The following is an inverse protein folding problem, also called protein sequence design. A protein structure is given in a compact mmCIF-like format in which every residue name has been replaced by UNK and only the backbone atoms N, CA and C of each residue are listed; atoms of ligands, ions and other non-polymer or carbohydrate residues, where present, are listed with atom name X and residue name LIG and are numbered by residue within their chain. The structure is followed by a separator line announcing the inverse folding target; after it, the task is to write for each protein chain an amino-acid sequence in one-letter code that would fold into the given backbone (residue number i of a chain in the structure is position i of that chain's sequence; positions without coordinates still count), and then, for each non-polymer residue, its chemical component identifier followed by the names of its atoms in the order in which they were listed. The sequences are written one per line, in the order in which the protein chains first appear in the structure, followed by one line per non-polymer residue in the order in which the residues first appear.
data_IF_461214706889
#
_entry.id   IF_461214706889
#
_cell.length_a   1.000
_cell.length_b   1.000
_cell.length_c   1.000
_cell.angle_alpha   90.00
_cell.angle_beta   90.00
_cell.angle_gamma   90.00
#
_symmetry.space_group_name_H-M   'P 1'
#
loop_
_entity.id
_entity.type
_entity.pdbx_description
1 polymer ?
#
# COMPACT_ATOMS: atom_id res chain seq x y z
N UNK A 1 22.00 63.61 -59.48
CA UNK A 1 23.37 63.37 -59.05
C UNK A 1 23.94 61.93 -59.49
N UNK A 2 24.43 61.68 -60.37
CA UNK A 2 25.69 60.99 -60.48
C UNK A 2 25.32 59.39 -60.09
N UNK A 3 25.37 58.83 -61.70
CA UNK A 3 26.50 57.93 -62.05
C UNK A 3 27.24 56.21 -61.56
N UNK A 4 27.03 55.44 -62.10
CA UNK A 4 27.28 54.88 -63.55
C UNK A 4 27.81 53.54 -63.13
N UNK A 5 27.44 52.71 -63.77
CA UNK A 5 28.36 51.39 -64.21
C UNK A 5 29.36 50.32 -63.75
N UNK A 6 28.94 49.03 -63.84
CA UNK A 6 29.39 48.43 -64.61
C UNK A 6 28.95 46.85 -64.54
N UNK A 7 29.12 46.28 -65.89
CA UNK A 7 29.14 44.76 -66.06
C UNK A 7 29.92 44.02 -66.23
N UNK A 8 30.05 42.68 -66.03
CA UNK A 8 30.94 41.63 -66.65
C UNK A 8 30.15 40.32 -66.44
N UNK A 9 29.60 39.90 -67.05
CA UNK A 9 29.44 38.37 -67.39
C UNK A 9 31.35 37.14 -67.31
N UNK A 10 30.28 36.32 -67.16
CA UNK A 10 30.91 35.20 -67.37
C UNK A 10 30.50 33.48 -66.76
N UNK A 11 30.13 32.45 -67.86
CA UNK A 11 29.82 31.54 -67.37
C UNK A 11 30.41 30.71 -66.64
N UNK A 12 29.80 29.20 -65.65
CA UNK A 12 29.98 27.74 -65.78
C UNK A 12 28.68 27.33 -65.20
N UNK A 13 27.65 26.17 -66.20
CA UNK A 13 26.62 25.17 -65.56
C UNK A 13 27.42 23.79 -64.71
N UNK A 14 26.21 22.96 -64.58
CA UNK A 14 25.40 22.65 -63.44
C UNK A 14 25.95 21.73 -62.80
N UNK A 15 25.32 21.40 -61.63
CA UNK A 15 25.05 19.87 -61.04
C UNK A 15 23.94 19.59 -59.43
N UNK A 16 23.64 18.76 -59.37
CA UNK A 16 22.89 18.57 -58.09
C UNK A 16 22.05 19.36 -57.07
N UNK A 17 20.54 18.54 -57.39
CA UNK A 17 19.90 18.27 -56.25
C UNK A 17 20.37 17.60 -55.14
N UNK A 18 19.50 17.90 -53.87
CA UNK A 18 20.20 17.48 -52.51
C UNK A 18 18.40 17.47 -51.91
N UNK A 19 18.15 16.60 -52.13
CA UNK A 19 16.98 16.67 -51.28
C UNK A 19 16.60 16.26 -49.82
N UNK A 20 16.31 17.65 -48.93
CA UNK A 20 16.55 17.59 -47.84
C UNK A 20 15.24 17.73 -47.28
N UNK A 21 14.13 17.57 -47.68
CA UNK A 21 12.90 18.04 -46.80
C UNK A 21 12.20 16.69 -46.46
N UNK A 22 12.62 15.76 -45.72
CA UNK A 22 11.97 14.88 -45.37
C UNK A 22 11.86 14.05 -44.16
N UNK A 23 11.84 14.43 -42.86
CA UNK A 23 12.43 14.05 -41.71
C UNK A 23 11.22 14.86 -40.65
N UNK A 24 10.91 15.68 -40.30
CA UNK A 24 10.08 16.64 -39.72
C UNK A 24 8.53 16.08 -39.34
N UNK A 25 7.99 15.34 -40.22
CA UNK A 25 6.53 15.14 -40.50
C UNK A 25 5.75 13.89 -40.01
N UNK A 26 6.60 12.97 -39.45
CA UNK A 26 5.57 11.80 -38.92
C UNK A 26 5.54 12.27 -37.76
N UNK A 27 6.12 12.63 -36.27
CA UNK A 27 5.49 13.08 -35.25
C UNK A 27 4.23 14.35 -34.93
N UNK A 28 4.44 15.15 -36.12
CA UNK A 28 3.17 15.48 -36.14
C UNK A 28 1.60 15.34 -36.75
N UNK A 29 1.87 14.17 -37.59
CA UNK A 29 0.66 13.77 -38.44
C UNK A 29 0.31 12.52 -37.26
N UNK A 30 0.62 12.31 -36.61
CA UNK A 30 0.29 10.81 -35.36
C UNK A 30 -0.27 11.92 -34.38
N UNK A 31 0.59 12.92 -33.86
CA UNK A 31 0.35 13.59 -33.06
C UNK A 31 -1.00 14.79 -33.17
N UNK A 32 -1.69 15.25 -34.04
CA UNK A 32 -2.52 15.65 -34.66
C UNK A 32 -4.18 15.17 -34.84
N UNK A 33 -4.06 13.32 -35.31
CA UNK A 33 -5.41 12.59 -35.03
C UNK A 33 -5.56 12.54 -33.54
N UNK A 34 -5.23 12.71 -32.73
CA UNK A 34 -5.47 12.46 -31.17
C UNK A 34 -5.76 13.62 -30.85
N UNK A 35 -7.23 13.46 -30.16
CA UNK A 35 -8.39 14.40 -29.82
C UNK A 35 -7.08 14.92 -28.38
N UNK A 36 -7.10 16.47 -28.60
CA UNK A 36 -6.32 17.37 -27.59
C UNK A 36 -7.08 17.09 -26.45
N UNK A 37 -7.72 16.86 -26.11
CA UNK A 37 -8.67 16.46 -25.01
C UNK A 37 -7.33 14.64 -24.04
N UNK A 38 -7.29 13.93 -25.04
CA UNK A 38 -6.33 12.74 -24.78
C UNK A 38 -4.25 12.96 -25.02
N UNK A 39 -4.04 13.95 -25.19
CA UNK A 39 -2.89 14.12 -25.43
C UNK A 39 -1.50 13.56 -24.14
N UNK A 40 -2.20 13.86 -23.28
CA UNK A 40 -1.66 13.75 -21.77
C UNK A 40 -1.53 12.37 -21.51
N UNK A 41 -2.84 11.46 -21.61
CA UNK A 41 -2.34 10.27 -21.30
C UNK A 41 -1.62 9.06 -22.83
N UNK A 42 -1.57 9.74 -24.10
CA UNK A 42 -0.96 9.17 -25.54
C UNK A 42 0.63 9.96 -24.98
N UNK A 43 0.78 10.46 -24.49
CA UNK A 43 2.17 10.98 -24.04
C UNK A 43 2.85 10.26 -22.22
N UNK A 44 1.95 9.94 -21.87
CA UNK A 44 2.01 9.37 -20.58
C UNK A 44 2.38 7.48 -21.43
N UNK A 45 1.39 7.22 -21.76
CA UNK A 45 1.30 5.55 -22.21
C UNK A 45 2.82 5.47 -23.17
N UNK A 46 3.08 6.27 -24.15
CA UNK A 46 4.36 6.16 -25.10
C UNK A 46 5.18 6.23 -24.06
N UNK A 47 5.44 6.96 -23.19
CA UNK A 47 6.60 7.30 -22.35
C UNK A 47 6.73 5.73 -21.18
N UNK A 48 5.91 5.14 -20.64
CA UNK A 48 5.73 3.85 -20.12
C UNK A 48 6.20 2.65 -21.50
N UNK A 49 5.55 2.68 -22.20
CA UNK A 49 6.42 1.82 -23.45
C UNK A 49 8.12 2.18 -23.67
N UNK A 50 8.52 3.43 -23.84
CA UNK A 50 9.73 4.25 -23.92
C UNK A 50 10.82 3.37 -22.32
N UNK A 51 10.18 3.51 -21.24
CA UNK A 51 10.71 3.22 -20.37
C UNK A 51 10.93 1.55 -20.32
N UNK A 52 9.40 0.63 -20.24
CA UNK A 52 9.91 -0.59 -20.26
C UNK A 52 10.63 -0.84 -21.94
N UNK A 53 10.84 -0.61 -22.76
CA UNK A 53 11.96 -1.21 -23.64
C UNK A 53 13.14 -0.36 -23.49
N UNK A 54 12.98 0.75 -22.52
CA UNK A 54 14.76 0.58 -22.16
C UNK A 54 15.32 -0.20 -20.94
N UNK A 55 14.22 -0.76 -20.00
CA UNK A 55 14.56 -1.50 -19.21
C UNK A 55 15.01 -2.50 -19.75
N UNK A 56 15.10 -3.43 -20.95
CA UNK A 56 14.69 -4.91 -21.28
C UNK A 56 15.56 -4.78 -22.40
N UNK A 57 16.44 -3.39 -22.73
CA UNK A 57 17.63 -3.46 -23.47
C UNK A 57 16.50 -3.47 -24.82
N UNK A 58 15.56 -3.33 -25.27
CA UNK A 58 14.74 -3.60 -26.53
C UNK A 58 14.78 -1.58 -27.24
N UNK A 59 15.23 -2.15 -28.49
CA UNK A 59 15.37 -0.80 -29.81
C UNK A 59 14.33 -0.37 -29.93
N UNK A 60 13.60 0.53 -30.18
CA UNK A 60 12.51 1.03 -30.93
C UNK A 60 12.14 0.87 -32.00
N UNK A 61 12.66 0.70 -33.32
CA UNK A 61 13.01 -0.10 -34.08
C UNK A 61 12.64 -1.53 -34.09
N UNK A 62 13.03 -2.17 -33.16
CA UNK A 62 12.28 -3.79 -32.67
C UNK A 62 11.10 -3.44 -32.42
N UNK A 63 10.64 -2.47 -32.07
CA UNK A 63 8.88 -2.73 -31.72
C UNK A 63 8.08 -2.48 -33.11
N UNK A 64 8.59 -1.71 -34.14
CA UNK A 64 8.15 -1.65 -35.47
C UNK A 64 7.98 -3.11 -36.55
N UNK A 65 8.75 -4.15 -35.87
CA UNK A 65 9.31 -4.88 -37.27
C UNK A 65 8.92 -6.36 -36.11
N UNK A 66 8.16 -6.89 -37.02
CA UNK A 66 7.42 -8.15 -35.97
C UNK A 66 8.47 -9.86 -35.67
N UNK A 67 9.20 -9.70 -36.76
CA UNK A 67 10.24 -10.45 -36.60
C UNK A 67 11.33 -10.32 -35.87
N UNK A 68 11.52 -8.80 -35.31
CA UNK A 68 12.66 -8.64 -34.17
C UNK A 68 11.85 -8.40 -33.30
N UNK A 69 10.50 -8.25 -32.76
CA UNK A 69 10.20 -7.77 -31.53
C UNK A 69 9.90 -9.58 -31.22
N UNK A 70 9.49 -10.33 -31.75
CA UNK A 70 8.90 -12.03 -31.69
C UNK A 70 10.64 -12.10 -30.82
N UNK A 71 11.85 -12.03 -31.68
CA UNK A 71 12.86 -12.53 -31.12
C UNK A 71 12.78 -12.38 -30.14
N UNK A 72 12.77 -11.07 -29.48
CA UNK A 72 13.23 -9.91 -27.85
C UNK A 72 12.22 -10.36 -27.41
N UNK A 73 10.95 -10.55 -27.29
CA UNK A 73 10.12 -11.35 -26.64
C UNK A 73 10.22 -12.82 -25.88
N UNK A 74 10.66 -13.47 -26.83
CA UNK A 74 11.36 -15.09 -26.33
C UNK A 74 12.10 -14.84 -25.36
N UNK A 75 12.90 -13.63 -25.14
CA UNK A 75 13.99 -13.32 -24.20
C UNK A 75 13.32 -12.75 -22.65
N UNK A 76 11.74 -12.21 -22.88
CA UNK A 76 11.16 -11.60 -21.31
C UNK A 76 10.54 -12.90 -20.93
N UNK A 77 10.76 -12.43 -19.13
CA UNK A 77 9.60 -13.38 -18.33
C UNK A 77 8.17 -13.60 -19.10
N UNK A 78 7.62 -14.51 -18.34
CA UNK A 78 5.82 -14.77 -18.99
C UNK A 78 5.14 -12.91 -18.07
N UNK A 79 5.40 -12.80 -17.21
CA UNK A 79 4.99 -11.55 -16.25
C UNK A 79 5.56 -10.10 -17.22
N UNK A 80 6.63 -10.00 -17.59
CA UNK A 80 7.00 -9.05 -18.67
C UNK A 80 6.76 -9.05 -20.16
N UNK A 81 5.81 -10.10 -20.35
CA UNK A 81 5.43 -10.50 -21.85
C UNK A 81 3.56 -9.77 -21.69
N UNK A 82 2.74 -10.03 -20.89
CA UNK A 82 1.72 -9.89 -20.36
C UNK A 82 1.66 -8.34 -20.21
N UNK A 83 2.68 -7.68 -19.58
CA UNK A 83 2.74 -6.47 -19.44
C UNK A 83 3.08 -5.46 -20.38
N UNK A 84 3.65 -5.86 -21.55
CA UNK A 84 4.37 -5.58 -22.77
C UNK A 84 2.89 -5.59 -23.44
N UNK A 85 2.30 -6.62 -23.79
CA UNK A 85 0.99 -6.96 -24.17
C UNK A 85 0.01 -6.11 -23.86
N UNK A 86 -0.07 -5.47 -22.72
CA UNK A 86 -1.40 -4.87 -22.22
C UNK A 86 -0.65 -3.72 -22.73
N UNK A 87 -0.09 -2.99 -22.49
CA UNK A 87 1.16 -1.69 -22.96
C UNK A 87 0.79 -1.57 -24.15
N UNK A 88 0.86 -2.45 -25.45
CA UNK A 88 0.56 -2.11 -26.79
C UNK A 88 -0.94 -2.29 -26.89
N UNK A 89 -1.54 -3.02 -26.34
CA UNK A 89 -2.94 -3.40 -26.40
C UNK A 89 -3.63 -1.68 -26.45
N UNK A 90 -3.05 -1.20 -24.93
CA UNK A 90 -4.21 -0.25 -24.51
C UNK A 90 -3.54 1.42 -25.61
N UNK A 91 -2.17 1.14 -26.17
CA UNK A 91 -1.56 2.05 -27.24
C UNK A 91 -2.71 2.07 -28.77
N UNK A 92 -2.81 0.51 -29.40
CA UNK A 92 -3.68 0.50 -30.35
C UNK A 92 -5.11 1.01 -29.75
N UNK A 93 -5.42 0.46 -28.76
CA UNK A 93 -6.89 1.42 -28.51
C UNK A 93 -6.92 2.90 -28.82
N UNK A 94 -6.35 3.22 -28.36
CA UNK A 94 -6.21 4.62 -28.16
C UNK A 94 -5.82 5.52 -29.11
N UNK A 95 -5.26 4.82 -30.63
CA UNK A 95 -5.01 5.21 -31.59
C UNK A 95 -6.41 4.73 -32.37
N UNK A 96 -7.12 3.86 -32.10
CA UNK A 96 -8.65 3.81 -32.86
C UNK A 96 -9.65 4.29 -32.29
N UNK A 97 -9.54 4.53 -30.73
CA UNK A 97 -10.68 5.27 -30.53
C UNK A 97 -10.62 6.46 -29.71
N UNK A 98 -9.32 6.34 -30.37
CA UNK A 98 -8.71 8.21 -29.32
C UNK A 98 -9.24 8.93 -28.24
N UNK A 99 -9.27 7.70 -27.71
CA UNK A 99 -9.83 7.71 -25.74
C UNK A 99 -9.06 6.66 -25.33
N UNK A 100 -8.60 6.60 -24.19
CA UNK A 100 -7.76 6.07 -23.15
C UNK A 100 -8.80 4.37 -23.57
N UNK A 101 -8.09 3.17 -23.39
CA UNK A 101 -8.68 1.97 -22.97
C UNK A 101 -9.32 1.93 -21.06
N UNK A 102 -10.85 1.95 -20.99
CA UNK A 102 -11.11 1.93 -19.66
C UNK A 102 -10.59 0.28 -18.77
N UNK A 103 -10.05 0.46 -18.15
CA UNK A 103 -9.84 -0.83 -17.24
C UNK A 103 -11.07 -1.27 -16.89
N UNK A 104 -11.36 -2.32 -17.50
CA UNK A 104 -12.68 -3.04 -17.26
C UNK A 104 -12.61 -4.46 -15.69
N UNK A 105 -11.50 -4.59 -15.94
CA UNK A 105 -10.84 -5.96 -15.30
C UNK A 105 -10.59 -5.59 -13.91
N UNK A 106 -10.79 -6.10 -12.90
CA UNK A 106 -10.25 -5.81 -11.55
C UNK A 106 -9.06 -6.30 -11.12
N UNK A 107 -8.72 -7.42 -11.63
CA UNK A 107 -7.60 -8.16 -11.73
C UNK A 107 -6.18 -7.37 -12.34
N UNK A 108 -6.44 -6.80 -13.43
CA UNK A 108 -5.83 -5.78 -14.62
C UNK A 108 -5.66 -4.62 -13.81
N UNK A 109 -6.34 -3.68 -12.77
CA UNK A 109 -6.34 -2.80 -12.09
C UNK A 109 -5.51 -2.80 -10.89
N UNK A 110 -5.60 -3.81 -10.23
CA UNK A 110 -5.02 -4.20 -9.04
C UNK A 110 -3.61 -4.08 -9.35
N UNK A 111 -3.18 -4.83 -10.28
CA UNK A 111 -1.86 -5.35 -10.40
C UNK A 111 -1.55 -3.96 -11.64
N UNK A 112 -1.72 -2.98 -12.08
CA UNK A 112 -1.00 -2.13 -12.85
C UNK A 112 -0.75 -0.96 -11.81
N UNK A 113 -1.92 -0.52 -11.32
CA UNK A 113 -1.80 0.17 -9.93
C UNK A 113 -1.05 0.30 -8.59
N UNK A 114 -0.97 -1.12 -7.82
CA UNK A 114 -0.64 -1.95 -6.64
C UNK A 114 0.32 -2.89 -6.92
N UNK A 115 0.26 -3.62 -7.84
CA UNK A 115 1.35 -4.76 -7.96
C UNK A 115 1.21 -5.76 -7.42
N UNK A 116 -0.56 -5.85 -7.13
CA UNK A 116 -1.05 -6.85 -5.62
C UNK A 116 -0.61 -8.48 -5.67
N UNK A 117 -0.68 -9.04 -6.84
CA UNK A 117 -0.79 -10.49 -7.14
C UNK A 117 0.64 -10.68 -6.21
N UNK A 118 1.97 -9.71 -6.57
CA UNK A 118 3.16 -10.71 -5.68
C UNK A 118 3.54 -10.49 -4.17
N UNK A 119 2.83 -9.13 -3.52
CA UNK A 119 2.35 -8.93 -2.64
C UNK A 119 1.34 -9.92 -1.62
N UNK A 120 0.15 -10.54 -2.36
CA UNK A 120 -0.54 -11.23 -1.82
C UNK A 120 0.03 -12.67 -1.64
N UNK A 121 0.65 -13.24 -2.90
CA UNK A 121 1.31 -14.49 -2.93
C UNK A 121 2.18 -14.51 -1.61
N UNK A 122 3.25 -13.61 -1.91
CA UNK A 122 3.93 -13.77 -0.26
C UNK A 122 3.56 -13.62 0.72
N UNK A 123 2.17 -12.95 1.16
CA UNK A 123 1.90 -12.86 2.20
C UNK A 123 0.82 -13.93 2.69
N UNK A 124 0.19 -14.40 1.97
CA UNK A 124 -0.48 -16.68 1.75
C UNK A 124 1.11 -17.42 2.33
N UNK A 125 1.87 -17.57 1.43
CA UNK A 125 3.19 -18.12 1.82
C UNK A 125 3.56 -17.75 2.95
N UNK A 126 3.76 -16.35 3.13
CA UNK A 126 4.70 -16.34 5.27
C UNK A 126 3.52 -16.67 5.94
N UNK A 127 1.81 -16.35 5.78
CA UNK A 127 1.32 -16.59 6.42
C UNK A 127 1.14 -18.42 6.94
N UNK A 128 1.04 -19.36 5.83
CA UNK A 128 1.15 -20.68 5.73
C UNK A 128 2.61 -20.87 6.55
N UNK A 129 3.54 -20.47 6.35
CA UNK A 129 4.91 -20.52 7.10
C UNK A 129 5.05 -20.54 8.65
N UNK A 130 4.37 -19.75 8.77
CA UNK A 130 4.44 -18.96 10.52
C UNK A 130 2.92 -20.15 11.16
N UNK A 131 2.29 -20.72 10.57
CA UNK A 131 1.01 -22.02 10.44
C UNK A 131 0.06 -20.94 11.29
N UNK A 132 -0.26 -19.69 10.73
CA UNK A 132 -1.37 -18.97 10.84
C UNK A 132 -2.75 -19.52 10.08
N UNK A 133 -2.38 -19.67 8.65
CA UNK A 133 -3.04 -20.21 7.96
C UNK A 133 -3.16 -21.89 7.76
N UNK A 134 -3.67 -22.56 7.84
CA UNK A 134 -4.33 -24.42 7.99
C UNK A 134 -5.31 -24.34 7.22
N UNK A 135 -4.75 -25.58 6.31
CA UNK A 135 -5.44 -25.52 4.86
C UNK A 135 -6.51 -24.40 4.06
N UNK A 136 -5.44 -23.46 3.82
CA UNK A 136 -5.94 -21.89 3.67
C UNK A 136 -6.85 -21.07 4.42
N UNK A 137 -6.98 -21.10 5.72
CA UNK A 137 -8.25 -20.81 6.76
C UNK A 137 -7.48 -20.33 7.89
N UNK A 138 -8.37 -19.83 8.85
CA UNK A 138 -8.15 -18.95 10.59
C UNK A 138 -8.63 -19.67 10.69
N UNK A 139 -8.79 -19.88 12.21
CA UNK A 139 -9.76 -20.49 13.14
C UNK A 139 -10.41 -19.08 13.94
N UNK A 140 -11.44 -18.53 14.04
CA UNK A 140 -12.05 -18.02 14.87
C UNK A 140 -12.36 -17.70 16.12
N UNK A 141 -12.24 -16.66 17.16
CA UNK A 141 -12.42 -16.63 18.29
C UNK A 141 -13.72 -17.46 18.49
N UNK A 142 -14.57 -17.54 17.93
CA UNK A 142 -15.99 -17.93 17.89
C UNK A 142 -16.19 -19.58 17.19
N UNK A 143 -14.72 -19.71 16.97
CA UNK A 143 -14.95 -21.56 16.79
C UNK A 143 -15.35 -21.56 15.52
N UNK A 144 -15.87 -20.19 14.55
CA UNK A 144 -15.93 -20.49 12.67
C UNK A 144 -14.43 -20.80 12.08
N UNK A 145 -14.70 -21.30 11.14
CA UNK A 145 -13.14 -21.66 9.95
C UNK A 145 -13.48 -20.50 8.99
N UNK A 146 -12.64 -19.63 8.74
CA UNK A 146 -12.81 -18.44 8.16
C UNK A 146 -11.46 -18.33 6.75
N UNK A 147 -12.03 -18.84 5.39
CA UNK A 147 -11.13 -18.96 4.29
C UNK A 147 -10.40 -17.53 4.75
N UNK A 148 -8.98 -17.82 3.88
CA UNK A 148 -8.30 -16.33 3.06
C UNK A 148 -8.94 -15.27 2.38
N UNK A 149 -9.05 -14.16 2.18
CA UNK A 149 -10.16 -13.57 0.80
C UNK A 149 -9.28 -13.80 -0.20
N UNK A 150 -9.63 -14.32 -1.24
CA UNK A 150 -8.89 -14.43 -2.71
C UNK A 150 -8.19 -12.64 -3.22
N UNK A 151 -7.14 -13.53 -4.39
CA UNK A 151 -7.03 -11.96 -4.90
C UNK A 151 -7.67 -11.54 -5.65
N UNK A 152 -8.64 -12.13 -5.99
CA UNK A 152 -10.34 -11.77 -7.19
C UNK A 152 -11.20 -11.07 -5.91
N UNK A 153 -11.32 -11.44 -4.87
CA UNK A 153 -12.06 -11.02 -3.78
C UNK A 153 -11.94 -9.68 -3.28
N UNK A 154 -10.34 -8.52 -3.48
CA UNK A 154 -9.43 -7.79 -2.63
C UNK A 154 -9.21 -6.87 -4.21
N UNK A 155 -9.15 -7.93 -5.13
CA UNK A 155 -9.67 -6.51 -6.66
C UNK A 155 -11.01 -6.40 -7.09
N UNK A 156 -11.71 -6.99 -6.98
CA UNK A 156 -13.25 -6.38 -7.01
C UNK A 156 -13.30 -5.18 -6.34
N UNK A 157 -13.03 -5.15 -4.68
CA UNK A 157 -12.94 -4.24 -4.16
C UNK A 157 -12.32 -2.64 -4.28
N UNK A 158 -10.92 -3.05 -4.62
CA UNK A 158 -10.21 -2.21 -4.61
C UNK A 158 -10.73 -1.25 -6.09
N UNK A 159 -11.23 -2.41 -7.02
CA UNK A 159 -11.92 -1.95 -8.38
C UNK A 159 -12.92 -0.95 -8.11
N UNK A 160 -13.71 -1.68 -7.29
CA UNK A 160 -15.34 -1.09 -7.13
C UNK A 160 -15.12 0.39 -6.17
N UNK A 161 -14.60 0.27 -5.48
CA UNK A 161 -13.82 1.48 -4.50
C UNK A 161 -13.21 2.24 -5.10
N UNK A 162 -12.36 2.47 -6.76
CA UNK A 162 -11.20 3.13 -7.00
C UNK A 162 -11.51 4.57 -7.30
N UNK A 163 -13.08 4.85 -7.53
CA UNK A 163 -12.68 6.45 -7.33
C UNK A 163 -12.61 6.71 -6.13
N UNK A 164 -12.93 6.35 -4.62
CA UNK A 164 -12.75 6.83 -3.35
C UNK A 164 -11.72 6.72 -2.87
N UNK A 165 -11.31 6.04 -3.56
CA UNK A 165 -9.24 5.03 -3.25
C UNK A 165 -8.36 6.09 -4.01
N UNK A 166 -8.92 6.59 -4.99
CA UNK A 166 -7.72 7.36 -5.97
C UNK A 166 -6.71 8.53 -5.14
N UNK A 167 -7.40 9.16 -4.26
CA UNK A 167 -6.64 10.24 -3.44
C UNK A 167 -6.16 9.73 -2.62
N UNK A 168 -5.90 8.00 -1.78
CA UNK A 168 -5.45 6.83 -0.83
C UNK A 168 -4.36 6.58 -1.67
N UNK A 169 -4.24 6.13 -3.10
CA UNK A 169 -3.56 5.70 -3.90
C UNK A 169 -2.09 6.86 -4.76
N UNK A 170 -2.78 8.04 -4.44
CA UNK A 170 -1.87 9.20 -4.58
C UNK A 170 -0.85 9.59 -3.64
N UNK A 171 -1.22 9.21 -2.15
CA UNK A 171 -0.94 9.47 -0.53
C UNK A 171 0.28 8.48 -0.91
N UNK A 172 0.04 7.25 -1.57
CA UNK A 172 0.52 6.39 -1.53
C UNK A 172 0.49 4.79 -0.79
N UNK A 173 -1.10 4.88 -0.86
CA UNK A 173 -1.25 3.59 -0.23
C UNK A 173 -1.45 2.84 -0.66
N UNK A 174 -0.32 1.63 -1.03
CA UNK A 174 -0.22 0.81 -2.34
C UNK A 174 0.06 -0.51 -1.47
N UNK A 175 0.76 -0.72 0.06
CA UNK A 175 1.09 -1.80 0.52
C UNK A 175 -0.23 -2.45 0.90
N UNK A 176 -0.20 -3.69 0.38
CA UNK A 176 -1.52 -4.87 1.31
C UNK A 176 -0.81 -5.25 2.60
N UNK A 177 -1.84 -5.01 3.37
CA UNK A 177 -1.73 -5.91 4.26
C UNK A 177 -3.03 -7.11 5.01
N UNK A 178 -2.94 -8.29 4.88
CA UNK A 178 -3.75 -9.28 4.94
C UNK A 178 -3.72 -9.68 6.78
N UNK A 179 -5.02 -9.18 7.22
CA UNK A 179 -4.86 -9.88 8.77
C UNK A 179 -5.90 -10.29 9.02
N UNK A 180 -5.04 -11.30 9.80
CA UNK A 180 -6.10 -12.48 10.92
C UNK A 180 -7.20 -12.18 11.69
N UNK A 181 -7.68 -11.63 11.65
CA UNK A 181 -8.65 -10.46 12.80
C UNK A 181 -9.31 -11.51 13.75
N UNK A 182 -10.01 -12.20 12.80
CA UNK A 182 -10.85 -13.33 13.83
C UNK A 182 -10.03 -14.27 14.71
N UNK A 183 -8.66 -14.51 14.28
CA UNK A 183 -7.83 -15.22 14.79
C UNK A 183 -7.64 -14.47 16.36
N UNK A 184 -7.31 -15.19 18.09
CA UNK A 184 -7.02 -15.08 18.97
C UNK A 184 -6.07 -13.72 19.36
N UNK A 185 -6.15 -13.42 20.11
CA UNK A 185 -4.87 -12.26 19.61
C UNK A 185 -3.46 -13.22 20.68
N UNK A 186 -4.14 -13.74 21.62
CA UNK A 186 -3.03 -14.79 22.61
C UNK A 186 -2.43 -16.01 21.33
N UNK A 187 -3.45 -16.39 20.71
CA UNK A 187 -3.25 -17.12 19.63
C UNK A 187 -1.74 -16.59 18.83
N UNK A 188 -2.21 -15.26 17.96
CA UNK A 188 -1.49 -14.61 17.38
C UNK A 188 -0.12 -14.60 17.82
N UNK A 189 -0.16 -13.86 19.27
CA UNK A 189 1.13 -13.24 19.86
C UNK A 189 1.95 -14.22 20.26
N UNK A 190 1.74 -15.60 20.20
CA UNK A 190 2.43 -17.41 20.38
C UNK A 190 3.02 -16.88 19.33
N UNK A 191 2.14 -16.88 17.95
CA UNK A 191 2.87 -17.05 16.14
C UNK A 191 3.98 -16.50 16.06
N UNK A 192 3.45 -15.11 16.66
CA UNK A 192 4.99 -14.09 16.67
C UNK A 192 6.23 -14.53 17.52
N UNK A 193 5.56 -14.89 18.37
CA UNK A 193 7.20 -15.52 19.22
C UNK A 193 7.25 -16.43 18.48
N UNK A 194 6.85 -17.06 17.86
CA UNK A 194 7.83 -18.14 16.78
C UNK A 194 8.26 -18.36 15.73
N UNK A 195 7.77 -17.00 15.26
CA UNK A 195 8.19 -16.69 13.86
C UNK A 195 9.40 -15.64 14.37
N UNK A 196 9.75 -15.16 15.53
CA UNK A 196 10.80 -14.92 15.83
C UNK A 196 11.84 -15.05 15.90
N UNK A 197 11.68 -16.08 16.80
CA UNK A 197 12.66 -17.63 17.48
C UNK A 197 12.89 -18.10 15.79
N UNK A 198 12.06 -18.32 14.93
CA UNK A 198 12.38 -19.29 13.46
C UNK A 198 13.36 -18.54 13.15
N UNK A 199 13.40 -17.32 13.05
CA UNK A 199 14.03 -15.81 12.18
C UNK A 199 15.29 -15.90 12.70
N UNK A 200 15.42 -16.05 13.50
CA UNK A 200 16.79 -15.76 14.44
C UNK A 200 17.46 -17.31 14.06
N UNK A 201 16.71 -17.86 14.12
CA UNK A 201 17.91 -19.49 13.65
C UNK A 201 17.90 -19.27 12.27
N UNK A 202 17.49 -18.88 11.79
CA UNK A 202 17.70 -19.00 10.07
C UNK A 202 18.64 -17.74 9.64
N UNK A 203 18.67 -16.52 10.68
CA UNK A 203 19.39 -15.33 9.99
C UNK A 203 20.28 -15.03 11.77
N UNK A 204 21.23 -15.48 11.92
CA UNK A 204 22.48 -15.53 12.93
C UNK A 204 22.58 -14.53 13.36
N UNK A 205 22.62 -12.98 12.40
CA UNK A 205 22.61 -11.97 12.80
C UNK A 205 21.99 -10.91 13.33
N UNK A 206 20.51 -11.48 13.25
CA UNK A 206 19.29 -11.12 13.82
C UNK A 206 19.34 -10.76 15.53
N UNK A 207 19.46 -9.83 15.91
CA UNK A 207 19.94 -10.02 17.59
C UNK A 207 18.56 -9.74 18.36
N UNK A 208 18.47 -10.81 18.83
CA UNK A 208 17.04 -11.04 19.27
C UNK A 208 17.40 -12.11 21.07
N UNK A 209 17.10 -11.75 21.95
CA UNK A 209 16.80 -12.48 23.15
C UNK A 209 15.68 -13.72 22.49
N UNK A 210 15.88 -14.68 22.46
CA UNK A 210 15.51 -16.07 22.81
C UNK A 210 14.26 -16.13 23.83
N UNK A 211 14.60 -15.96 25.06
CA UNK A 211 14.52 -16.22 26.36
C UNK A 211 13.12 -15.14 26.81
N UNK A 212 12.82 -14.13 25.94
CA UNK A 212 12.17 -13.08 26.01
C UNK A 212 11.53 -12.22 24.50
N UNK A 213 11.47 -13.01 23.75
CA UNK A 213 11.60 -12.33 22.38
C UNK A 213 10.35 -11.19 21.58
N UNK A 214 9.05 -11.17 22.58
CA UNK A 214 8.48 -10.62 22.51
C UNK A 214 7.35 -10.06 24.43
N UNK A 215 7.80 -9.66 24.71
CA UNK A 215 7.48 -9.06 25.93
C UNK A 215 5.80 -8.25 25.92
N UNK A 216 4.86 -8.48 26.99
CA UNK A 216 3.45 -8.16 26.75
C UNK A 216 2.95 -8.47 28.50
N UNK A 217 2.68 -7.42 28.67
CA UNK A 217 1.57 -7.79 30.04
C UNK A 217 0.64 -8.51 30.31
N UNK A 218 0.52 -9.35 31.33
CA UNK A 218 -0.29 -10.58 31.60
C UNK A 218 -1.80 -9.87 31.32
N UNK A 219 -2.51 -8.40 31.15
CA UNK A 219 -3.10 -8.01 30.34
C UNK A 219 -4.02 -8.36 29.52
N UNK A 220 -3.20 -8.66 28.50
CA UNK A 220 -3.18 -9.08 27.03
C UNK A 220 -3.63 -10.57 27.31
N UNK A 221 -3.52 -11.39 27.93
CA UNK A 221 -3.91 -12.80 28.11
C UNK A 221 -5.35 -12.66 28.12
N UNK A 222 -6.14 -13.56 26.86
CA UNK A 222 -7.58 -13.37 26.68
C UNK A 222 -7.83 -12.20 26.15
N UNK A 223 -7.90 -11.04 26.39
CA UNK A 223 -8.17 -9.63 26.47
C UNK A 223 -9.55 -9.84 25.37
N UNK A 224 -9.44 -9.92 24.23
CA UNK A 224 -10.12 -9.87 22.84
C UNK A 224 -11.18 -11.30 23.18
N UNK A 225 -10.92 -12.26 23.48
CA UNK A 225 -12.05 -13.10 24.46
C UNK A 225 -12.81 -13.37 25.11
N UNK A 226 -14.14 -14.18 25.35
CA UNK A 226 -14.91 -14.65 26.56
C UNK A 226 -16.06 -13.51 26.58
N UNK A 227 -17.12 -13.36 27.72
CA UNK A 227 -18.18 -12.86 27.81
C UNK A 227 -17.88 -11.07 27.72
N UNK A 228 -16.97 -11.04 28.84
CA UNK A 228 -16.12 -9.39 28.93
C UNK A 228 -14.77 -9.01 28.19
N UNK A 229 -14.48 -9.55 27.45
CA UNK A 229 -12.98 -8.49 26.65
C UNK A 229 -13.02 -7.08 27.02
N UNK A 230 -11.85 -7.32 27.06
CA UNK A 230 -10.78 -6.17 27.76
C UNK A 230 -10.35 -5.22 26.44
N UNK A 231 -10.61 -6.07 25.79
CA UNK A 231 -9.56 -4.98 24.35
C UNK A 231 -11.10 -4.57 23.62
N UNK A 232 -11.55 -3.42 23.16
CA UNK A 232 -12.57 -3.01 22.53
C UNK A 232 -11.71 -2.05 20.76
N UNK A 233 -12.48 -2.16 19.78
CA UNK A 233 -11.81 -2.32 18.58
C UNK A 233 -12.33 -1.10 18.09
N UNK A 234 -11.84 -0.43 17.07
CA UNK A 234 -11.81 1.19 16.23
C UNK A 234 -13.08 1.95 17.16
N UNK A 235 -12.65 2.30 18.77
CA UNK A 235 -13.23 3.37 19.29
C UNK A 235 -13.34 4.77 18.65
N UNK A 236 -14.47 5.33 19.17
CA UNK A 236 -15.07 7.02 18.10
C UNK A 236 -14.07 7.67 19.68
N UNK A 237 -13.90 6.73 20.95
CA UNK A 237 -13.50 7.99 22.20
C UNK A 237 -13.34 7.04 22.94
N UNK A 238 -11.52 7.11 23.56
CA UNK A 238 -11.15 6.34 24.80
C UNK A 238 -12.09 6.84 26.05
N UNK A 239 -12.87 5.86 26.24
CA UNK A 239 -13.73 6.29 27.58
C UNK A 239 -13.97 4.70 27.94
N UNK A 240 -14.18 4.73 29.33
CA UNK A 240 -14.75 3.33 29.82
C UNK A 240 -15.87 3.67 29.47
N UNK A 241 -17.38 4.08 29.06
CA UNK A 241 -18.57 4.51 28.56
C UNK A 241 -18.82 4.99 27.11
N UNK A 242 -19.63 4.59 26.05
CA UNK A 242 -20.03 5.67 25.39
C UNK A 242 -18.45 5.85 24.26
N UNK A 243 -17.49 4.92 24.25
CA UNK A 243 -16.46 4.49 23.22
C UNK A 243 -16.97 4.35 22.03
N UNK A 244 -18.28 3.81 21.51
CA UNK A 244 -18.58 3.76 20.22
C UNK A 244 -17.85 2.85 19.63
N UNK A 245 -16.41 2.02 19.90
CA UNK A 245 -15.77 0.70 19.63
C UNK A 245 -16.78 -0.53 19.83
N UNK A 246 -16.17 -1.02 19.06
CA UNK A 246 -17.01 -2.94 19.55
C UNK A 246 -15.79 -3.98 19.79
N UNK A 247 -16.43 -4.68 20.47
CA UNK A 247 -15.79 -6.06 20.54
C UNK A 247 -15.60 -7.38 19.43
N UNK A 248 -14.46 -7.78 19.49
CA UNK A 248 -13.80 -8.65 18.57
C UNK A 248 -15.35 -9.67 17.80
N UNK A 249 -16.08 -10.10 18.79
CA UNK A 249 -17.49 -10.98 18.70
C UNK A 249 -18.33 -10.45 18.17
N UNK A 250 -18.71 -9.03 18.47
CA UNK A 250 -19.11 -8.85 17.35
C UNK A 250 -18.97 -7.50 16.45
N UNK A 251 -17.91 -7.40 16.04
CA UNK A 251 -17.56 -7.52 14.77
C UNK A 251 -17.56 -8.43 13.96
N UNK A 252 -16.73 -9.57 14.14
CA UNK A 252 -17.03 -10.97 13.61
C UNK A 252 -18.49 -10.94 13.12
N UNK A 253 -19.58 -11.33 13.92
CA UNK A 253 -21.06 -11.37 13.88
C UNK A 253 -21.46 -10.26 12.59
N UNK A 254 -20.59 -9.02 12.95
CA UNK A 254 -21.58 -8.22 11.90
C UNK A 254 -20.97 -8.53 10.38
N UNK A 255 -19.56 -8.66 10.30
CA UNK A 255 -18.87 -9.59 8.90
C UNK A 255 -19.51 -10.60 8.47
N UNK A 256 -20.23 -11.69 9.26
CA UNK A 256 -20.71 -12.83 8.64
C UNK A 256 -22.17 -12.57 8.12
N UNK A 257 -23.02 -10.96 8.68
CA UNK A 257 -23.86 -10.12 8.26
C UNK A 257 -23.81 -9.74 6.72
N UNK A 258 -22.17 -9.26 6.56
CA UNK A 258 -22.31 -8.59 5.35
C UNK A 258 -22.89 -6.82 5.87
N UNK A 259 -22.62 -7.00 6.71
CA UNK A 259 -22.13 -5.72 7.57
C UNK A 259 -21.69 -5.10 7.82
N UNK A 260 -20.27 -4.97 7.27
CA UNK A 260 -18.65 -4.39 7.76
C UNK A 260 -18.93 -2.84 6.84
N UNK A 261 -18.68 -1.93 8.07
CA UNK A 261 -17.97 -0.76 7.49
C UNK A 261 -17.08 -0.71 9.11
N UNK A 262 -15.29 -0.39 8.84
CA UNK A 262 -14.98 -0.02 10.28
C UNK A 262 -15.88 1.12 10.75
N UNK A 263 -15.89 1.68 12.53
CA UNK A 263 -16.47 2.48 12.52
C UNK A 263 -15.99 3.48 12.69
N UNK A 264 -15.16 3.71 11.94
CA UNK A 264 -14.01 4.64 11.08
C UNK A 264 -14.50 5.45 9.45
N UNK A 265 -15.09 4.03 8.80
CA UNK A 265 -15.05 4.29 7.55
C UNK A 265 -16.21 5.48 7.27
N UNK A 266 -17.59 5.95 7.96
CA UNK A 266 -18.41 6.55 7.48
C UNK A 266 -19.32 6.54 6.36
N UNK A 267 -19.09 5.09 5.67
CA UNK A 267 -19.85 4.72 4.00
C UNK A 267 -20.93 3.93 4.49
N UNK A 268 -21.86 4.23 3.96
CA UNK A 268 -23.31 3.82 4.32
C UNK A 268 -22.74 1.94 4.24
N UNK A 269 -23.74 0.92 4.59
CA UNK A 269 -23.31 -0.39 4.38
C UNK A 269 -23.52 -1.03 3.26
N UNK A 270 -23.00 -1.15 1.99
CA UNK A 270 -23.24 -1.67 0.93
C UNK A 270 -23.30 -3.43 0.87
N UNK A 271 -24.09 -4.28 0.76
CA UNK A 271 -24.53 -5.51 1.03
C UNK A 271 -23.52 -6.43 0.26
N UNK A 272 -22.60 -6.41 0.65
CA UNK A 272 -20.97 -7.08 0.01
C UNK A 272 -20.58 -8.37 0.85
N UNK A 273 -20.21 -9.24 0.20
CA UNK A 273 -19.52 -10.59 0.77
C UNK A 273 -18.41 -9.81 1.55
N UNK A 274 -18.24 -9.94 2.25
CA UNK A 274 -17.34 -9.49 3.62
C UNK A 274 -16.36 -10.55 3.37
N UNK A 275 -15.31 -10.32 4.25
CA UNK A 275 -13.95 -11.28 4.29
C UNK A 275 -14.44 -11.21 5.60
N UNK A 276 -14.95 -12.64 6.24
CA UNK A 276 -15.52 -12.57 7.63
C UNK A 276 -14.03 -13.42 8.27
N UNK A 277 -13.92 -12.60 9.65
CA UNK A 277 -12.62 -13.24 10.11
C UNK A 277 -11.10 -12.29 9.63
N UNK A 278 -11.23 -11.94 8.64
CA UNK A 278 -9.57 -10.92 7.68
C UNK A 278 -10.50 -9.51 8.05
N UNK A 279 -9.21 -8.73 8.01
CA UNK A 279 -9.23 -7.58 7.55
C UNK A 279 -8.39 -7.08 6.35
N UNK A 280 -8.61 -6.47 5.72
CA UNK A 280 -7.80 -6.56 4.38
C UNK A 280 -7.11 -4.48 4.51
N UNK A 281 -5.94 -4.24 4.60
CA UNK A 281 -5.39 -2.84 4.74
C UNK A 281 -4.86 -2.44 3.82
N UNK A 282 -4.76 -1.29 3.05
CA UNK A 282 -3.61 -0.54 2.34
C UNK A 282 -2.92 0.29 3.52
N UNK A 283 -1.72 0.32 2.96
CA UNK A 283 -0.58 1.04 4.17
C UNK A 283 0.38 1.94 2.95
N UNK A 284 1.62 2.61 3.33
CA UNK A 284 2.56 2.92 2.46
C UNK A 284 3.47 2.33 2.56
N UNK A 285 4.30 2.27 1.26
CA UNK A 285 5.45 0.99 1.81
C UNK A 285 6.71 1.64 2.10
N UNK A 286 7.90 1.17 2.40
CA UNK A 286 9.13 1.63 2.91
C UNK A 286 9.65 2.09 1.84
N UNK A 287 9.22 1.58 0.63
CA UNK A 287 11.14 2.27 -0.71
C UNK A 287 9.39 2.80 -1.57
N UNK A 288 9.35 4.86 -1.08
CA UNK A 288 7.89 5.44 -1.42
C UNK A 288 8.99 6.16 -2.32
N UNK A 289 9.56 5.70 -3.81
CA UNK A 289 10.65 6.70 -4.78
C UNK A 289 9.55 6.43 -5.67
N UNK A 290 9.68 7.81 -6.31
CA UNK A 290 8.94 7.89 -7.63
C UNK A 290 9.08 7.45 -8.89
N UNK A 291 10.31 6.94 -8.70
CA UNK A 291 10.84 6.36 -10.40
C UNK A 291 11.80 5.08 -10.48
N UNK A 292 10.72 4.07 -8.89
CA UNK A 292 11.42 3.18 -8.98
C UNK A 292 9.29 2.09 -9.38
N UNK A 293 9.77 1.36 -10.71
CA UNK A 293 8.50 0.21 -10.91
C UNK A 293 8.89 -1.02 -9.95
N UNK A 294 9.71 -1.33 -8.77
CA UNK A 294 9.52 -2.37 -8.02
C UNK A 294 8.38 -2.07 -7.27
N UNK A 295 8.24 -3.88 -6.58
CA UNK A 295 7.15 -4.03 -5.72
C UNK A 295 7.16 -3.38 -4.47
N UNK A 296 5.93 -2.85 -4.30
CA UNK A 296 5.96 -1.93 -2.58
C UNK A 296 6.59 -3.53 -1.72
N UNK A 297 7.53 -2.73 -0.53
CA UNK A 297 8.72 -3.59 0.30
C UNK A 297 8.58 -2.79 1.10
N UNK A 298 8.24 -3.69 2.81
CA UNK A 298 7.90 -2.92 3.65
C UNK A 298 6.53 -2.31 3.90
N UNK A 299 7.30 -1.40 5.70
CA UNK A 299 5.75 -0.45 5.23
C UNK A 299 6.86 0.77 5.88
N UNK A 300 6.16 2.41 5.99
CA UNK A 300 6.64 3.32 5.82
C UNK A 300 7.12 3.41 7.48
N UNK A 301 8.05 4.21 8.05
CA UNK A 301 8.46 4.10 9.49
C UNK A 301 7.47 5.40 9.97
N UNK A 302 7.15 5.65 11.35
CA UNK A 302 6.53 6.73 11.79
C UNK A 302 7.74 7.34 12.00
N UNK A 303 7.29 8.76 11.45
CA UNK A 303 8.26 10.04 11.36
C UNK A 303 8.41 10.63 12.88
N UNK A 304 9.69 11.28 13.18
CA UNK A 304 9.91 11.49 14.35
C UNK A 304 9.21 13.55 14.34
N UNK A 305 9.06 14.17 15.37
CA UNK A 305 8.30 15.56 15.62
C UNK A 305 9.50 16.10 14.48
N UNK A 306 8.27 17.13 13.19
CA UNK A 306 9.30 17.57 12.80
C UNK A 306 10.63 16.94 12.16
N UNK A 307 10.29 15.83 11.26
CA UNK A 307 10.82 14.75 10.48
C UNK A 307 10.08 14.24 9.29
N UNK A 308 8.62 14.51 9.00
CA UNK A 308 7.72 14.10 8.21
C UNK A 308 7.97 14.48 6.66
N UNK A 309 8.03 14.15 5.85
CA UNK A 309 7.51 14.42 4.72
C UNK A 309 6.33 14.51 4.13
N UNK A 310 5.38 15.79 3.35
CA UNK A 310 3.97 15.32 3.03
C UNK A 310 3.99 14.19 1.86
N UNK A 311 2.93 13.31 1.60
CA UNK A 311 3.06 12.41 0.58
C UNK A 311 2.04 12.65 -0.40
N UNK A 312 1.99 12.46 -1.75
CA UNK A 312 0.51 12.68 -2.51
C UNK A 312 0.95 14.12 -3.55
N UNK A 313 0.51 13.73 -4.85
CA UNK A 313 1.24 14.61 -6.23
C UNK A 313 0.01 15.37 -6.04
N UNK A 314 -1.25 15.01 -6.16
CA UNK A 314 -2.00 15.65 -6.60
C UNK A 314 -2.66 15.92 -5.11
N UNK A 315 -2.78 15.53 -4.13
CA UNK A 315 -3.46 15.95 -2.73
C UNK A 315 -2.55 15.41 -1.67
N UNK A 316 -2.14 16.39 -1.25
CA UNK A 316 -0.47 16.58 -0.66
C UNK A 316 -1.19 15.88 1.18
N UNK A 317 -0.82 15.20 1.80
CA UNK A 317 -1.65 14.01 3.16
C UNK A 317 -0.19 14.93 4.04
N UNK A 318 -0.54 15.69 5.13
CA UNK A 318 1.07 15.79 5.94
C UNK A 318 1.02 14.37 6.69
N UNK A 319 2.18 14.22 7.15
CA UNK A 319 2.71 13.40 7.79
C UNK A 319 2.20 12.88 9.39
N UNK A 320 1.87 11.94 9.71
CA UNK A 320 1.60 11.42 11.35
C UNK A 320 2.79 11.56 12.15
N UNK A 321 3.25 12.63 12.04
CA UNK A 321 4.37 12.41 13.05
C UNK A 321 4.43 12.41 14.21
N UNK A 322 4.86 11.78 15.24
CA UNK A 322 5.33 11.39 16.50
C UNK A 322 5.17 13.09 17.62
N UNK A 323 4.71 12.91 18.82
CA UNK A 323 4.75 13.75 19.37
C UNK A 323 3.39 14.07 20.18
N UNK A 324 2.80 13.17 19.39
CA UNK A 324 1.01 13.57 19.81
C UNK A 324 0.40 12.50 21.00
N UNK A 325 -0.64 13.17 21.84
CA UNK A 325 -0.85 11.86 22.42
C UNK A 325 -2.55 10.97 21.67
N UNK A 326 -2.40 9.63 22.26
CA UNK A 326 -3.46 9.05 21.70
C UNK A 326 -4.87 9.35 21.27
N UNK A 327 -5.20 10.20 22.05
CA UNK A 327 -6.52 10.93 22.06
C UNK A 327 -6.33 11.89 20.79
N UNK A 328 -4.86 12.52 20.68
CA UNK A 328 -4.81 13.53 19.57
C UNK A 328 -5.17 13.01 18.04
N UNK A 329 -4.01 11.81 18.26
CA UNK A 329 -4.25 10.67 17.08
C UNK A 329 -5.66 10.61 16.50
N UNK A 330 -6.32 9.99 17.38
CA UNK A 330 -7.82 9.98 17.39
C UNK A 330 -9.08 10.60 16.88
N UNK A 331 -8.16 11.75 17.54
CA UNK A 331 -8.99 13.27 17.17
C UNK A 331 -9.25 13.45 15.47
N UNK A 332 -7.91 12.97 14.61
CA UNK A 332 -7.45 13.59 13.80
C UNK A 332 -8.58 12.62 12.67
N UNK A 333 -8.61 11.13 13.61
CA UNK A 333 -9.91 9.94 12.57
C UNK A 333 -10.76 10.38 12.83
N UNK A 334 -11.33 10.90 13.60
CA UNK A 334 -12.60 11.53 14.29
C UNK A 334 -13.39 13.13 13.18
N UNK A 335 -12.46 13.92 13.20
CA UNK A 335 -12.49 15.09 12.07
C UNK A 335 -12.60 14.82 11.02
N UNK A 336 -11.77 13.63 10.38
CA UNK A 336 -11.44 13.26 8.91
C UNK A 336 -13.12 12.68 8.85
N UNK A 337 -13.70 12.39 9.70
CA UNK A 337 -15.41 11.16 9.18
C UNK A 337 -16.04 12.09 8.92
N UNK A 338 -16.07 13.65 9.09
CA UNK A 338 -17.05 14.20 9.29
C UNK A 338 -16.75 15.42 7.81
N UNK A 339 -15.25 15.02 7.46
CA UNK A 339 -14.94 15.80 6.46
C UNK A 339 -14.18 15.21 5.11
N UNK A 340 -14.88 15.19 4.04
CA UNK A 340 -14.34 14.24 2.78
C UNK A 340 -13.10 15.19 2.35
N UNK A 341 -12.65 16.27 2.76
CA UNK A 341 -11.74 17.08 1.77
C UNK A 341 -10.71 16.87 3.10
N UNK A 342 -10.85 16.21 3.95
CA UNK A 342 -9.44 16.09 4.99
C UNK A 342 -8.42 15.07 4.50
N UNK A 343 -7.42 15.55 4.52
CA UNK A 343 -6.02 14.60 3.76
C UNK A 343 -6.30 13.16 4.42
N UNK A 344 -6.98 12.72 5.61
CA UNK A 344 -6.96 11.69 6.29
C UNK A 344 -8.23 10.89 6.38
N UNK A 345 -9.59 11.17 5.56
CA UNK A 345 -10.38 10.56 5.41
C UNK A 345 -10.41 9.22 4.69
N UNK A 346 -11.00 8.63 5.23
CA UNK A 346 -11.36 6.84 5.03
C UNK A 346 -10.30 6.23 5.38
N UNK A 347 -9.47 6.51 6.41
CA UNK A 347 -8.21 6.41 7.43
C UNK A 347 -8.65 5.54 8.87
N UNK A 348 -8.16 4.58 9.02
CA UNK A 348 -7.99 4.05 10.43
C UNK A 348 -6.71 3.68 10.97
N UNK A 349 -6.94 4.40 12.89
CA UNK A 349 -5.51 3.55 13.49
C UNK A 349 -5.33 2.16 13.49
N UNK A 350 -3.95 1.67 13.35
CA UNK A 350 -3.97 0.30 13.41
C UNK A 350 -4.40 -0.48 15.17
N UNK A 351 -4.46 -1.73 14.88
CA UNK A 351 -4.93 -2.73 15.85
C UNK A 351 -3.57 -3.65 16.40
N UNK A 352 -3.63 -4.23 17.40
CA UNK A 352 -2.25 -5.16 17.83
C UNK A 352 -2.15 -6.46 16.57
N UNK A 353 -3.52 -6.87 16.27
CA UNK A 353 -3.43 -7.82 14.73
C UNK A 353 -2.38 -7.02 13.47
N UNK A 354 -2.69 -6.14 13.32
CA UNK A 354 -2.78 -5.14 12.17
C UNK A 354 -0.45 -4.77 12.32
N UNK A 355 -0.62 -4.78 13.64
CA UNK A 355 0.88 -4.20 13.64
C UNK A 355 1.95 -5.87 13.57
N UNK A 356 1.48 -6.89 14.37
CA UNK A 356 2.11 -7.91 14.78
C UNK A 356 2.18 -8.67 13.03
N UNK A 357 1.45 -8.42 12.15
CA UNK A 357 1.28 -9.18 10.93
C UNK A 357 2.01 -7.88 10.12
N UNK A 358 2.19 -6.90 10.44
CA UNK A 358 3.10 -6.07 9.24
C UNK A 358 4.31 -6.43 9.78
N UNK A 359 4.64 -6.44 10.43
CA UNK A 359 6.36 -6.27 11.17
C UNK A 359 6.53 -7.80 10.80
N UNK A 360 6.02 -8.95 10.98
CA UNK A 360 5.91 -10.25 10.63
C UNK A 360 6.77 -9.86 8.66
N UNK A 361 6.14 -9.44 8.10
CA UNK A 361 5.91 -9.02 6.80
C UNK A 361 7.04 -8.25 6.43
N UNK A 362 7.14 -7.24 7.10
CA UNK A 362 8.51 -6.00 7.27
C UNK A 362 9.81 -7.14 7.31
N UNK A 363 9.96 -7.69 8.34
CA UNK A 363 11.17 -8.04 8.69
C UNK A 363 11.53 -9.47 7.55
N UNK A 364 10.26 -10.24 7.00
CA UNK A 364 10.70 -10.68 6.05
C UNK A 364 11.24 -10.36 4.57
N UNK A 365 10.65 -8.99 4.16
CA UNK A 365 10.92 -8.20 3.18
C UNK A 365 12.12 -7.79 3.42
N UNK A 366 12.52 -6.82 4.12
CA UNK A 366 13.25 -6.15 4.54
C UNK A 366 14.42 -6.79 5.30
N UNK A 367 14.53 -7.54 6.03
CA UNK A 367 15.41 -8.34 7.15
C UNK A 367 15.90 -7.25 7.99
N UNK A 368 14.84 -5.78 8.47
CA UNK A 368 14.88 -5.20 9.60
C UNK A 368 13.52 -5.02 10.28
N UNK A 369 14.15 -4.57 11.73
CA UNK A 369 12.50 -4.93 12.42
C UNK A 369 11.97 -3.65 11.77
N UNK A 370 10.48 -3.58 12.38
CA UNK A 370 9.58 -2.73 12.28
C UNK A 370 9.21 -1.93 13.50
N UNK A 371 9.02 -0.19 13.15
CA UNK A 371 9.15 0.59 14.69
C UNK A 371 10.63 0.17 15.38
N UNK A 372 11.72 0.64 15.13
CA UNK A 372 12.95 0.39 15.88
C UNK A 372 13.48 1.84 16.34
N UNK A 373 12.41 2.36 17.56
CA UNK A 373 12.70 3.65 17.70
C UNK A 373 13.87 3.84 18.02
N UNK A 374 15.18 3.45 18.52
CA UNK A 374 16.24 3.30 18.98
C UNK A 374 17.23 3.89 17.86
N UNK A 375 16.95 3.42 16.73
CA UNK A 375 17.50 3.81 15.27
C UNK A 375 18.28 5.63 14.89
N UNK A 376 16.92 6.26 15.81
CA UNK A 376 16.92 7.31 15.83
C UNK A 376 15.75 8.20 14.90
N UNK A 377 15.45 7.44 13.73
CA UNK A 377 14.73 7.37 12.80
C UNK A 377 13.48 7.44 13.00
N UNK A 378 13.22 6.09 13.60
CA UNK A 378 11.72 5.68 13.78
C UNK A 378 10.85 6.01 14.99
N UNK A 379 9.70 5.80 15.57
CA UNK A 379 8.81 5.79 16.24
C UNK A 379 8.27 4.60 16.81
N UNK A 380 8.23 4.48 17.93
CA UNK A 380 6.89 3.68 18.65
C UNK A 380 5.35 3.76 17.93
N UNK A 381 4.57 2.85 18.11
CA UNK A 381 3.19 2.95 17.50
C UNK A 381 2.51 3.05 18.77
N UNK A 382 1.49 3.98 18.62
CA UNK A 382 -0.12 3.52 18.98
C UNK A 382 -0.71 3.25 18.37
N UNK A 383 -1.36 1.87 18.98
CA UNK A 383 -2.25 1.19 18.50
C UNK A 383 -3.62 1.37 18.29
N UNK A 384 -4.12 3.12 17.82
CA UNK A 384 -5.51 4.06 18.18
C UNK A 384 -6.31 3.08 17.87
N UNK A 385 -6.39 2.35 16.69
CA UNK A 385 -7.49 1.25 16.38
C UNK A 385 -8.24 0.35 17.70
N UNK A 386 -7.38 0.20 18.65
CA UNK A 386 -7.58 -0.57 20.10
C UNK A 386 -7.78 0.41 21.11
N UNK A 387 -8.53 -0.03 22.28
CA UNK A 387 -8.07 0.11 23.43
C UNK A 387 -8.94 -0.94 24.84
N UNK A 388 -7.92 -0.48 26.10
CA UNK A 388 -8.75 -1.72 26.79
C UNK A 388 -9.52 -0.85 28.04
N UNK A 389 -10.73 -1.17 27.93
CA UNK A 389 -12.17 -0.74 28.57
C UNK A 389 -11.73 -1.09 29.97
N UNK A 390 -10.78 -1.14 30.98
CA UNK A 390 -10.52 -1.14 32.58
C UNK A 390 -10.70 0.32 32.76
N UNK A 391 -10.55 -0.19 34.29
CA UNK A 391 -10.55 1.20 34.90
C UNK A 391 -9.03 2.29 35.03
N UNK A 392 -8.48 2.01 34.02
CA UNK A 392 -7.70 3.07 33.99
C UNK A 392 -7.44 3.81 32.28
N UNK A 393 -8.76 2.86 30.97
CA UNK A 393 -8.75 3.39 30.25
C UNK A 393 -7.31 3.63 29.21
N UNK A 394 -7.12 2.51 28.70
CA UNK A 394 -5.16 2.32 28.20
C UNK A 394 -5.06 1.89 26.52
N UNK A 395 -4.42 2.27 26.21
CA UNK A 395 -4.01 2.44 24.57
C UNK A 395 -2.85 1.41 24.50
N UNK A 396 -3.11 0.59 23.51
CA UNK A 396 -2.09 -0.37 23.24
C UNK A 396 -0.74 0.51 22.44
N UNK A 397 0.22 0.28 22.57
CA UNK A 397 1.77 0.52 22.44
C UNK A 397 2.73 -0.06 21.94
N UNK A 398 3.05 -0.40 20.90
CA UNK A 398 4.08 -1.36 20.04
C UNK A 398 5.29 -0.94 19.30
N UNK A 399 6.76 -1.75 20.20
CA UNK A 399 7.81 -1.11 19.43
C UNK A 399 9.03 -2.33 19.39
N UNK A 400 10.10 -2.11 18.67
CA UNK A 400 11.05 -3.09 18.49
C UNK A 400 12.03 -2.26 19.73
N UNK A 401 12.56 -3.25 20.34
CA UNK A 401 13.85 -2.38 21.51
C UNK A 401 14.90 -3.25 21.44
N UNK A 402 15.89 -2.64 20.39
CA UNK A 402 16.74 -3.18 20.48
C UNK A 402 17.96 -3.29 21.68
N UNK A 403 17.52 -2.45 22.26
CA UNK A 403 18.67 -2.50 23.68
C UNK A 403 18.30 -4.21 24.67
N UNK A 404 16.83 -4.79 24.45
CA UNK A 404 16.84 -5.91 25.17
C UNK A 404 16.55 -6.85 23.68
N UNK A 405 16.77 -6.52 22.31
CA UNK A 405 16.87 -7.30 21.47
C UNK A 405 15.23 -8.09 21.48
N UNK A 406 14.31 -7.21 21.85
CA UNK A 406 12.68 -8.24 21.29
C UNK A 406 11.92 -6.93 20.99
N UNK A 407 10.47 -7.74 20.60
CA UNK A 407 9.47 -6.45 20.59
C UNK A 407 8.81 -6.32 21.95
N UNK A 408 8.29 -5.33 22.05
CA UNK A 408 7.47 -4.68 23.47
C UNK A 408 6.15 -4.17 22.88
N UNK A 409 4.70 -4.83 23.54
CA UNK A 409 3.55 -4.66 23.34
C UNK A 409 3.19 -4.31 25.10
N UNK A 410 2.50 -2.81 24.97
CA UNK A 410 2.96 -2.10 26.62
C UNK A 410 1.63 -1.23 26.31
N UNK A 411 1.37 -0.44 27.16
CA UNK A 411 0.21 0.16 27.50
C UNK A 411 0.50 1.74 27.48
N UNK A 412 0.07 2.74 26.93
CA UNK A 412 0.39 4.05 27.59
C UNK A 412 -1.52 4.82 27.79
N UNK A 413 -1.68 5.75 28.81
CA UNK A 413 -2.46 6.52 28.95
C UNK A 413 -3.28 7.56 27.68
N UNK A 414 -4.62 8.06 27.28
CA UNK A 414 -4.84 8.02 26.03
C UNK A 414 -3.99 9.86 26.38
N UNK A 415 -4.16 10.65 27.31
CA UNK A 415 -2.98 11.88 27.48
C UNK A 415 -1.92 11.73 27.40
N UNK A 416 -1.06 10.56 27.52
CA UNK A 416 0.15 10.76 27.82
C UNK A 416 1.09 10.91 26.10
N UNK A 417 1.75 11.95 26.21
CA UNK A 417 2.08 12.82 25.03
C UNK A 417 3.68 12.84 25.24
N UNK A 418 4.01 11.68 24.39
CA UNK A 418 6.25 11.61 24.32
C UNK A 418 6.38 11.63 22.81
N UNK A 419 7.62 12.74 22.95
CA UNK A 419 8.07 12.86 21.61
C UNK A 419 8.39 11.58 20.83
N UNK A 420 8.53 10.38 21.34
CA UNK A 420 9.06 9.86 20.74
C UNK A 420 8.45 8.57 20.21
N UNK A 421 6.71 8.60 20.43
CA UNK A 421 5.87 7.94 19.86
C UNK A 421 4.98 8.57 19.32
N UNK A 422 4.27 7.68 18.05
CA UNK A 422 3.51 8.13 16.89
C UNK A 422 2.53 7.37 16.75
N UNK A 423 1.53 7.58 15.63
CA UNK A 423 0.60 6.42 15.22
C UNK A 423 0.63 6.13 13.87
N UNK A 424 0.24 5.29 13.05
CA UNK A 424 0.39 4.74 12.12
C UNK A 424 -1.29 4.35 11.26
N UNK A 425 -1.74 5.35 10.50
CA UNK A 425 -2.89 5.00 9.68
C UNK A 425 -2.63 4.22 8.97
N UNK A 426 -3.81 3.74 8.57
CA UNK A 426 -4.38 2.57 7.49
C UNK A 426 -5.45 2.70 6.82
N UNK A 427 -5.79 2.47 5.50
CA UNK A 427 -7.31 2.43 4.47
C UNK A 427 -7.69 1.01 4.55
N UNK A 428 -8.56 0.92 5.11
CA UNK A 428 -9.25 -0.66 4.91
C UNK A 428 -10.29 -0.57 4.08
N UNK A 429 -10.14 -1.79 2.85
CA UNK A 429 -10.88 -2.20 2.04
C UNK A 429 -11.72 -2.98 1.98
#
# INVERSE_FOLDING_TARGET
MSMSLFRSTSESAPSATSAEAGVQRTSEILGEAVIKEHRAHFETLRQEIIDFTKAHGISKDTLSKPDLLREVTYKLSTSDLERLANLLERFEYLLIHKEPKEITDPLEYVEEFYQLEKQYNFQVELLEQVGILKEGAILGIDGNIYPIPTLEQIASRIFERRETLETKYDQGFTKLLLVPFGMSLDALRETFKQFLIKYKKSHSSFDLDISDPFCTWSTYQGADIGDFPALVYYPQFFAWEGHGGKTKAQMLEEQVKGRWAPASAGVEVEKELGTPGWTVHLLQPSNLDDQDMETPIGFSPIPRQGKGTPQGKLTSRPPLEAGQSPSEYLSILQKAREDEDSPYHGETGMTPEDWITAFMIHLSETGQPLDDYLNGTESISYLTGAFFRWSSVDVPCIYWYCNNRQANLIWSTPRNREVNIGSRFSVVI
#
